data_IF_037158614626
#
_entry.id   IF_037158614626
#
_cell.length_a   1.000
_cell.length_b   1.000
_cell.length_c   1.000
_cell.angle_alpha   90.00
_cell.angle_beta   90.00
_cell.angle_gamma   90.00
#
_symmetry.space_group_name_H-M   'P 1'
#
loop_
_entity.id
_entity.type
_entity.pdbx_description
1 polymer ?
#
# COMPACT_ATOMS: atom_id res chain seq x y z
N UNK A 1 40.35 -15.55 -33.49
CA UNK A 1 38.92 -15.50 -32.83
C UNK A 1 39.10 -14.83 -31.02
N UNK A 2 37.85 -14.35 -31.32
CA UNK A 2 37.52 -13.83 -29.60
C UNK A 2 35.53 -13.45 -29.94
N UNK A 3 35.51 -13.28 -28.26
CA UNK A 3 33.62 -13.47 -28.28
C UNK A 3 33.20 -11.99 -27.86
N UNK A 4 32.17 -11.57 -28.88
CA UNK A 4 31.67 -10.38 -28.45
C UNK A 4 30.72 -9.74 -26.69
N UNK A 5 31.15 -11.03 -26.45
CA UNK A 5 29.90 -10.98 -24.91
C UNK A 5 29.98 -9.72 -23.75
N UNK A 6 31.11 -9.74 -24.06
CA UNK A 6 31.86 -8.81 -22.29
C UNK A 6 31.31 -7.27 -22.76
N UNK A 7 30.67 -6.73 -23.94
CA UNK A 7 30.30 -5.24 -23.92
C UNK A 7 29.02 -5.32 -23.24
N UNK A 8 27.92 -6.10 -23.19
CA UNK A 8 26.60 -6.08 -22.90
C UNK A 8 26.20 -6.18 -21.80
N UNK A 9 27.27 -7.39 -20.67
CA UNK A 9 27.03 -7.01 -19.92
C UNK A 9 28.07 -6.12 -18.65
N UNK A 10 28.58 -4.95 -18.90
CA UNK A 10 29.13 -4.03 -18.94
C UNK A 10 28.07 -2.98 -18.87
N UNK A 11 27.45 -2.48 -19.85
CA UNK A 11 26.62 -1.71 -19.92
C UNK A 11 25.77 -1.86 -18.75
N UNK A 12 24.83 -3.19 -18.42
CA UNK A 12 24.16 -3.76 -17.85
C UNK A 12 24.47 -3.25 -16.21
N UNK A 13 25.81 -3.65 -16.34
CA UNK A 13 26.26 -3.30 -14.58
C UNK A 13 26.30 -1.92 -14.06
N UNK A 14 26.34 -1.09 -15.17
CA UNK A 14 26.99 0.17 -14.86
C UNK A 14 25.09 0.95 -15.28
N UNK A 15 24.54 0.42 -16.20
CA UNK A 15 23.10 1.09 -15.83
C UNK A 15 22.26 0.79 -14.53
N UNK A 16 22.09 -0.82 -13.96
CA UNK A 16 21.94 -1.09 -12.48
C UNK A 16 22.59 -0.21 -11.34
N UNK A 17 23.62 0.39 -11.46
CA UNK A 17 24.44 0.85 -10.81
C UNK A 17 23.99 2.46 -10.70
N UNK A 18 24.14 3.07 -11.43
CA UNK A 18 23.13 4.83 -11.76
C UNK A 18 21.89 4.36 -11.40
N UNK A 19 21.08 3.37 -11.78
CA UNK A 19 19.93 3.13 -10.70
C UNK A 19 20.17 3.28 -9.40
N UNK A 20 21.18 2.44 -8.88
CA UNK A 20 21.21 2.75 -7.82
C UNK A 20 21.60 4.12 -6.92
N UNK A 21 21.97 4.61 -7.94
CA UNK A 21 22.91 6.15 -7.23
C UNK A 21 21.45 7.43 -7.31
N UNK A 22 20.69 6.46 -8.46
CA UNK A 22 19.31 7.48 -8.20
C UNK A 22 18.47 7.63 -7.05
N UNK A 23 18.29 5.94 -7.08
CA UNK A 23 17.81 5.34 -5.61
C UNK A 23 18.21 5.94 -4.25
N UNK A 24 19.31 6.12 -3.95
CA UNK A 24 20.51 6.36 -2.60
C UNK A 24 19.61 8.36 -3.07
N UNK A 25 20.16 9.05 -3.65
CA UNK A 25 19.80 10.72 -3.77
C UNK A 25 18.01 10.94 -3.73
N UNK A 26 17.36 10.05 -4.03
CA UNK A 26 15.35 9.94 -3.83
C UNK A 26 15.57 10.26 -2.67
N UNK A 27 16.16 8.71 -1.94
CA UNK A 27 16.06 8.56 -0.41
C UNK A 27 16.39 9.34 0.23
N UNK A 28 17.76 9.73 0.10
CA UNK A 28 18.17 11.25 1.14
C UNK A 28 17.45 12.24 0.89
N UNK A 29 16.95 12.52 -0.19
CA UNK A 29 16.37 13.56 -0.46
C UNK A 29 14.71 13.73 0.34
N UNK A 30 14.23 12.81 0.13
CA UNK A 30 12.78 12.34 0.95
C UNK A 30 12.92 12.12 2.37
N UNK A 31 14.08 11.85 3.02
CA UNK A 31 14.18 11.50 4.19
C UNK A 31 15.18 12.91 5.17
N UNK A 32 15.14 13.76 4.22
CA UNK A 32 15.75 15.57 4.56
C UNK A 32 14.00 16.42 4.67
N UNK A 33 13.26 16.23 3.32
CA UNK A 33 11.71 16.52 3.11
C UNK A 33 10.98 16.11 4.42
N UNK A 34 11.19 14.80 5.03
CA UNK A 34 10.30 14.41 5.82
C UNK A 34 10.51 14.57 7.16
N UNK A 35 12.04 15.15 7.34
CA UNK A 35 12.18 15.68 8.81
C UNK A 35 12.42 17.33 9.29
N UNK A 36 12.42 18.21 7.92
CA UNK A 36 11.90 19.28 8.31
C UNK A 36 10.97 20.16 7.97
N UNK A 37 9.81 18.82 7.92
CA UNK A 37 8.29 19.76 7.64
C UNK A 37 7.55 18.88 8.61
N UNK A 38 7.81 18.03 8.85
CA UNK A 38 7.47 17.68 10.70
C UNK A 38 8.05 18.00 11.62
N UNK A 39 6.49 18.19 12.72
CA UNK A 39 6.72 18.91 14.35
C UNK A 39 7.22 17.62 15.16
N UNK A 40 8.50 18.69 16.24
CA UNK A 40 9.14 17.82 16.25
C UNK A 40 8.83 16.45 17.03
N UNK A 41 7.49 16.11 17.28
CA UNK A 41 7.09 15.18 18.44
C UNK A 41 6.67 13.54 17.26
N UNK A 42 6.64 13.91 15.81
CA UNK A 42 6.37 13.30 15.11
C UNK A 42 7.73 12.38 14.17
N UNK A 43 9.08 12.79 14.42
CA UNK A 43 10.15 12.81 13.76
C UNK A 43 10.48 11.21 14.30
N UNK A 44 10.19 10.33 13.35
CA UNK A 44 10.84 9.24 12.87
C UNK A 44 12.42 8.90 13.01
N UNK A 45 12.65 7.96 13.62
CA UNK A 45 13.77 7.99 13.78
C UNK A 45 14.58 6.34 12.68
N UNK A 46 14.84 6.55 11.53
CA UNK A 46 15.41 5.46 10.77
C UNK A 46 16.76 5.02 11.11
N UNK A 47 17.05 3.77 11.76
CA UNK A 47 17.91 3.21 12.57
C UNK A 47 18.34 2.31 11.30
N UNK A 48 19.30 2.45 10.37
CA UNK A 48 20.06 1.85 9.13
C UNK A 48 21.32 1.22 9.85
N UNK A 49 21.25 0.30 10.71
CA UNK A 49 22.23 -0.61 11.35
C UNK A 49 22.93 -1.53 10.12
N UNK A 50 24.31 -1.07 9.84
CA UNK A 50 25.32 -1.18 8.86
C UNK A 50 26.89 -1.74 9.85
N UNK A 51 27.51 -2.13 9.91
CA UNK A 51 28.85 -2.34 10.35
C UNK A 51 29.76 -2.36 9.54
N UNK A 52 31.21 -2.36 9.69
CA UNK A 52 32.05 -1.72 10.97
C UNK A 52 32.71 -0.30 10.26
N UNK A 53 33.52 0.10 10.18
CA UNK A 53 35.23 -0.36 10.64
C UNK A 53 36.17 0.80 10.50
N UNK A 54 36.77 0.92 11.60
CA UNK A 54 38.74 1.44 11.44
C UNK A 54 38.89 2.43 10.79
N UNK A 55 39.32 3.66 11.67
CA UNK A 55 39.90 3.82 12.99
C UNK A 55 40.20 5.30 12.75
N UNK A 56 40.81 5.95 14.04
CA UNK A 56 42.02 7.04 14.90
C UNK A 56 40.83 8.40 14.24
N UNK A 57 40.85 9.59 15.27
CA UNK A 57 41.74 9.77 16.16
C UNK A 57 41.19 10.16 17.88
N UNK A 58 41.86 10.71 18.54
CA UNK A 58 41.56 11.17 19.96
C UNK A 58 40.72 12.46 20.25
N UNK A 59 40.83 13.60 21.12
CA UNK A 59 40.90 13.13 22.81
C UNK A 59 39.73 13.19 23.56
N UNK A 60 39.85 13.51 25.26
CA UNK A 60 39.06 14.28 25.94
C UNK A 60 38.61 13.02 27.19
N UNK A 61 39.36 13.49 28.64
CA UNK A 61 38.95 12.46 29.68
C UNK A 61 37.86 13.00 30.50
N UNK A 62 36.66 12.58 30.54
CA UNK A 62 35.30 12.76 31.80
C UNK A 62 34.71 11.22 32.03
N UNK A 63 35.04 10.84 32.95
CA UNK A 63 34.36 9.67 33.89
C UNK A 63 32.82 10.22 34.51
N UNK A 64 31.83 9.35 33.50
CA UNK A 64 30.56 9.23 34.22
C UNK A 64 29.60 7.98 33.69
N UNK A 65 29.51 7.42 35.02
CA UNK A 65 28.95 6.53 35.01
C UNK A 65 27.75 6.47 34.31
N UNK A 66 27.37 5.67 33.42
CA UNK A 66 25.76 5.61 32.57
C UNK A 66 24.46 4.51 33.12
N UNK A 67 23.80 5.08 33.46
CA UNK A 67 22.32 4.84 33.80
C UNK A 67 22.17 3.21 32.93
N UNK A 68 22.20 2.29 33.36
CA UNK A 68 22.22 0.56 32.66
C UNK A 68 20.78 0.58 32.25
N UNK A 69 20.52 0.63 31.00
CA UNK A 69 18.90 0.72 30.38
C UNK A 69 18.78 -0.69 30.50
N UNK A 70 17.50 -0.84 30.69
CA UNK A 70 16.73 -2.16 31.17
C UNK A 70 16.26 -2.54 29.48
N UNK A 71 16.43 -3.56 29.58
CA UNK A 71 16.13 -3.86 28.19
C UNK A 71 14.43 -3.91 27.59
N UNK A 72 14.02 -3.13 27.38
CA UNK A 72 12.18 -3.69 27.26
C UNK A 72 12.33 -4.22 25.85
N UNK A 73 12.15 -5.46 26.04
CA UNK A 73 11.77 -6.90 25.56
C UNK A 73 10.22 -6.54 24.87
N UNK A 74 10.22 -5.91 23.31
CA UNK A 74 9.59 -5.86 22.80
C UNK A 74 8.66 -6.90 22.54
N UNK A 75 7.75 -7.03 22.73
CA UNK A 75 6.21 -8.19 22.72
C UNK A 75 6.43 -8.32 21.07
N UNK A 76 6.81 -9.24 20.74
CA UNK A 76 6.39 -9.17 18.83
C UNK A 76 4.74 -9.35 18.79
N UNK A 77 4.49 -8.52 18.34
CA UNK A 77 3.14 -8.19 17.40
C UNK A 77 3.14 -9.38 16.65
N UNK A 78 2.09 -10.44 17.00
CA UNK A 78 1.42 -10.82 15.82
C UNK A 78 0.69 -10.40 14.90
N UNK A 79 1.97 -10.26 13.82
CA UNK A 79 0.64 -9.30 12.05
C UNK A 79 -0.41 -10.80 12.02
N UNK A 80 -1.47 -10.08 11.94
CA UNK A 80 -2.19 -11.02 11.10
C UNK A 80 -1.78 -11.71 10.31
N UNK A 81 -1.49 -13.22 9.72
CA UNK A 81 -0.97 -13.62 8.62
C UNK A 81 -2.42 -13.97 7.91
N UNK A 82 -2.17 -13.21 6.70
CA UNK A 82 -3.26 -13.71 5.30
C UNK A 82 -3.26 -14.93 5.34
N UNK A 83 -4.19 -15.32 5.53
CA UNK A 83 -4.56 -16.75 4.99
C UNK A 83 -4.42 -17.04 3.78
N UNK A 84 -3.72 -18.10 3.20
CA UNK A 84 -3.47 -18.55 1.93
C UNK A 84 -3.71 -19.93 1.35
N UNK A 85 -4.37 -20.70 0.60
CA UNK A 85 -5.13 -19.42 -0.15
C UNK A 85 -6.06 -18.36 0.61
N UNK A 86 -6.14 -17.00 -0.27
CA UNK A 86 -7.22 -16.19 -0.12
C UNK A 86 -8.39 -16.79 0.35
N UNK A 87 -9.54 -16.31 1.07
CA UNK A 87 -10.93 -17.25 1.20
C UNK A 87 -11.59 -16.38 0.00
N UNK A 88 -12.41 -17.30 -0.85
CA UNK A 88 -13.50 -17.37 -1.52
C UNK A 88 -14.49 -15.94 -1.44
N UNK A 89 -15.10 -15.16 -1.91
CA UNK A 89 -15.69 -14.53 -1.85
C UNK A 89 -17.41 -15.16 -1.36
N UNK A 90 -17.45 -14.85 -0.15
CA UNK A 90 -19.13 -15.60 0.52
C UNK A 90 -19.93 -15.89 -0.40
N UNK A 91 -20.94 -16.79 -0.25
CA UNK A 91 -21.93 -17.40 -0.86
C UNK A 91 -23.04 -16.18 -0.52
N UNK A 92 -23.19 -15.53 0.12
CA UNK A 92 -24.13 -14.11 0.50
C UNK A 92 -23.98 -13.23 -0.78
N UNK A 93 -22.38 -12.92 -0.49
CA UNK A 93 -22.06 -11.39 -1.72
C UNK A 93 -22.24 -12.18 -2.59
N UNK A 94 -21.52 -13.23 -3.27
CA UNK A 94 -22.02 -13.60 -4.46
C UNK A 94 -23.34 -13.92 -4.98
N UNK A 95 -24.17 -14.04 -4.29
CA UNK A 95 -25.67 -14.40 -5.09
C UNK A 95 -26.45 -12.51 -4.59
N UNK A 96 -26.08 -11.82 -4.07
CA UNK A 96 -26.10 -10.55 -4.11
C UNK A 96 -25.84 -9.56 -5.47
N UNK A 97 -24.47 -10.41 -5.57
CA UNK A 97 -23.67 -9.62 -6.75
C UNK A 97 -24.63 -10.39 -8.37
N UNK A 98 -24.35 -11.47 -8.50
CA UNK A 98 -24.77 -11.88 -9.30
C UNK A 98 -26.59 -12.54 -10.03
N UNK A 99 -27.34 -12.26 -9.00
CA UNK A 99 -29.27 -12.59 -8.87
C UNK A 99 -29.57 -11.14 -8.59
N UNK A 100 -29.07 -10.35 -7.52
CA UNK A 100 -29.88 -8.62 -7.23
C UNK A 100 -29.26 -7.51 -7.96
N UNK A 101 -28.03 -7.78 -8.41
CA UNK A 101 -27.43 -6.68 -9.36
C UNK A 101 -27.15 -7.01 -10.77
N UNK A 102 -27.47 -8.53 -10.91
CA UNK A 102 -27.01 -8.89 -12.31
C UNK A 102 -25.65 -8.18 -12.63
N UNK A 103 -24.54 -8.62 -11.72
CA UNK A 103 -23.18 -8.36 -11.84
C UNK A 103 -22.49 -9.57 -12.47
N UNK A 104 -21.33 -9.33 -13.33
CA UNK A 104 -20.46 -10.50 -13.83
C UNK A 104 -18.90 -10.21 -13.55
N UNK A 105 -18.18 -10.64 -14.23
CA UNK A 105 -16.37 -10.67 -13.83
C UNK A 105 -15.86 -10.46 -12.45
N UNK A 106 -16.42 -11.53 -11.82
CA UNK A 106 -16.00 -11.38 -10.17
C UNK A 106 -14.42 -11.54 -10.28
N UNK A 107 -13.60 -10.54 -9.83
CA UNK A 107 -12.27 -10.85 -9.67
C UNK A 107 -11.89 -10.02 -8.26
N UNK A 108 -10.69 -10.87 -7.72
CA UNK A 108 -10.33 -10.83 -6.75
C UNK A 108 -9.00 -9.10 -6.39
N UNK A 109 -9.47 -8.14 -6.41
CA UNK A 109 -8.40 -6.93 -6.71
C UNK A 109 -6.98 -7.21 -5.63
N UNK A 110 -7.86 -6.76 -4.15
CA UNK A 110 -6.35 -7.17 -3.26
C UNK A 110 -7.15 -7.73 -2.00
N UNK A 111 -6.63 -8.55 -1.35
CA UNK A 111 -6.25 -8.99 0.26
C UNK A 111 -5.48 -8.26 1.07
N UNK A 112 -5.74 -7.06 2.02
CA UNK A 112 -5.03 -7.26 3.01
C UNK A 112 -5.07 -6.38 4.44
N UNK A 113 -4.36 -5.99 5.28
CA UNK A 113 -4.94 -5.69 6.58
C UNK A 113 -5.33 -4.41 6.37
N UNK A 114 -6.48 -3.10 7.50
CA UNK A 114 -6.41 -2.33 7.03
C UNK A 114 -5.71 -1.78 8.00
N UNK A 115 -4.80 -0.60 7.57
CA UNK A 115 -3.72 0.23 8.45
C UNK A 115 -4.80 1.73 8.91
N UNK A 116 -4.14 1.98 9.79
CA UNK A 116 -4.45 3.73 10.81
C UNK A 116 -4.66 4.53 9.59
N UNK A 117 -4.06 4.61 8.14
CA UNK A 117 -3.94 5.49 6.88
C UNK A 117 -5.98 5.03 6.07
N UNK A 118 -6.13 3.91 6.39
CA UNK A 118 -7.69 3.93 5.77
C UNK A 118 -8.55 4.17 6.87
N UNK A 119 -8.39 4.22 8.17
CA UNK A 119 -9.54 4.16 8.92
C UNK A 119 -9.33 5.99 9.84
N UNK A 120 -7.90 6.66 9.41
CA UNK A 120 -8.01 7.95 9.81
C UNK A 120 -9.54 8.84 9.31
N UNK A 121 -9.79 8.97 9.98
CA UNK A 121 -11.26 10.41 9.69
C UNK A 121 -10.88 11.63 8.57
N UNK A 122 -9.54 12.14 8.54
CA UNK A 122 -8.87 13.10 8.15
C UNK A 122 -8.60 12.58 6.73
N UNK A 123 -8.02 11.45 6.58
CA UNK A 123 -7.56 10.79 5.25
C UNK A 123 -8.92 10.28 4.22
N UNK A 124 -9.92 9.92 4.80
CA UNK A 124 -10.86 9.55 4.14
C UNK A 124 -10.64 8.63 2.93
N UNK A 125 -9.85 7.99 2.88
CA UNK A 125 -9.42 6.91 1.93
C UNK A 125 -9.25 5.40 2.07
N UNK A 126 -9.68 4.50 1.26
CA UNK A 126 -9.26 2.99 0.99
C UNK A 126 -7.93 3.00 0.29
N UNK A 127 -6.70 2.76 0.69
CA UNK A 127 -5.58 2.66 0.17
C UNK A 127 -5.08 1.30 -0.83
N UNK A 128 -5.01 1.38 -1.87
CA UNK A 128 -5.19 0.44 -2.55
C UNK A 128 -3.61 0.21 -3.38
N UNK A 129 -2.03 -0.16 -2.72
CA UNK A 129 -0.76 -0.41 -3.08
C UNK A 129 -0.84 -1.37 -4.71
N UNK A 130 0.02 -0.22 -5.47
CA UNK A 130 0.04 -1.72 -6.93
C UNK A 130 0.98 -2.78 -6.77
N UNK A 131 1.73 -2.98 -5.81
CA UNK A 131 2.52 -3.95 -5.11
C UNK A 131 1.69 -5.22 -4.51
N UNK A 132 0.05 -4.72 -3.86
CA UNK A 132 0.28 -5.71 -3.48
C UNK A 132 -1.74 -5.83 -4.08
N UNK A 133 -1.66 -5.62 -5.26
CA UNK A 133 -2.89 -5.96 -5.99
C UNK A 133 -2.62 -7.25 -6.84
N UNK A 134 -3.91 -8.04 -6.66
CA UNK A 134 -3.21 -9.31 -7.54
C UNK A 134 -3.28 -9.60 -9.18
N UNK A 135 -4.67 -8.88 -9.39
CA UNK A 135 -4.36 -8.17 -11.48
C UNK A 135 -4.95 -7.35 -11.24
N UNK A 136 -4.21 -6.34 -12.63
CA UNK A 136 -4.93 -5.15 -13.09
C UNK A 136 -6.11 -5.25 -14.08
N UNK A 137 -6.52 -6.74 -14.36
CA UNK A 137 -7.19 -6.78 -15.30
C UNK A 137 -8.70 -6.78 -15.20
N UNK A 138 -8.82 -6.43 -13.98
CA UNK A 138 -10.17 -5.95 -13.61
C UNK A 138 -10.75 -4.07 -14.36
N UNK A 139 -9.72 -3.94 -14.89
CA UNK A 139 -9.97 -1.94 -15.37
C UNK A 139 -9.77 -2.67 -16.82
N UNK A 140 -11.35 -2.47 -17.95
CA UNK A 140 -10.67 -2.27 -19.29
C UNK A 140 -9.97 -1.15 -19.80
N UNK A 141 -9.75 -1.05 -20.60
CA UNK A 141 -8.38 -0.22 -21.46
C UNK A 141 -9.19 1.29 -21.53
N UNK A 142 -10.73 1.40 -21.36
CA UNK A 142 -10.73 3.02 -20.64
C UNK A 142 -10.75 3.46 -19.42
N UNK A 143 -10.89 2.72 -18.87
CA UNK A 143 -11.23 2.86 -17.17
C UNK A 143 -9.56 3.30 -16.76
N UNK A 144 -8.41 2.29 -17.55
CA UNK A 144 -7.33 2.28 -17.20
C UNK A 144 -6.84 3.53 -17.78
N UNK A 145 -7.38 4.45 -18.83
CA UNK A 145 -6.16 5.55 -19.37
C UNK A 145 -6.89 6.36 -18.89
N UNK A 146 -8.19 6.50 -18.39
CA UNK A 146 -9.01 7.57 -17.49
C UNK A 146 -8.46 7.84 -15.77
N UNK A 147 -7.94 6.74 -15.35
CA UNK A 147 -7.37 6.62 -14.10
C UNK A 147 -5.83 7.17 -14.25
N UNK A 148 -5.28 6.87 -15.73
CA UNK A 148 -3.79 7.15 -16.28
C UNK A 148 -3.75 8.91 -15.97
N UNK A 149 -5.06 9.19 -17.07
CA UNK A 149 -5.06 10.94 -16.71
C UNK A 149 -6.04 11.81 -15.30
N UNK A 150 -5.92 10.57 -14.18
CA UNK A 150 -6.08 10.96 -12.87
C UNK A 150 -7.10 11.22 -12.61
N UNK A 151 -8.16 10.97 -13.72
CA UNK A 151 -9.55 11.26 -14.05
C UNK A 151 -10.65 10.48 -12.70
N UNK A 152 -10.91 10.81 -11.85
CA UNK A 152 -11.84 10.40 -10.46
C UNK A 152 -13.04 9.29 -11.56
N UNK A 153 -13.41 8.25 -11.20
CA UNK A 153 -14.68 7.95 -11.22
C UNK A 153 -15.37 7.32 -9.91
N UNK A 154 -16.82 7.58 -10.34
CA UNK A 154 -17.76 7.41 -9.30
C UNK A 154 -18.30 6.24 -9.70
N UNK A 155 -17.89 4.99 -8.51
CA UNK A 155 -18.31 3.54 -9.01
C UNK A 155 -19.13 3.17 -8.01
N UNK A 156 -19.96 1.84 -8.11
CA UNK A 156 -20.68 1.20 -7.45
C UNK A 156 -19.34 0.25 -5.94
N UNK A 157 -20.42 0.97 -4.93
CA UNK A 157 -19.55 -0.09 -3.74
C UNK A 157 -20.51 -1.01 -3.03
N UNK A 158 -20.64 -2.15 -3.16
CA UNK A 158 -21.13 -2.81 -1.83
C UNK A 158 -20.39 -3.12 -0.50
N UNK A 159 -21.12 -2.86 0.34
CA UNK A 159 -20.55 -2.85 1.60
C UNK A 159 -20.47 -4.26 2.27
N UNK A 160 -19.94 -4.46 3.75
CA UNK A 160 -19.55 -5.56 4.41
C UNK A 160 -20.91 -6.70 4.82
N UNK A 161 -21.77 -4.93 4.87
CA UNK A 161 -23.53 -5.28 5.38
C UNK A 161 -24.28 -5.27 4.37
N UNK A 162 -24.01 -5.49 3.00
CA UNK A 162 -24.58 -5.52 2.01
C UNK A 162 -24.90 -4.24 1.29
N UNK A 163 -24.75 -3.07 1.59
CA UNK A 163 -25.47 -2.24 1.50
C UNK A 163 -24.76 -1.29 0.07
N UNK A 164 -25.65 -1.45 -0.81
CA UNK A 164 -24.64 -0.21 -1.63
C UNK A 164 -24.83 0.99 -1.88
N UNK A 165 -23.58 1.52 -2.17
CA UNK A 165 -22.87 2.55 -1.77
C UNK A 165 -22.20 3.55 -3.32
N UNK A 166 -22.07 4.81 -3.60
CA UNK A 166 -21.64 5.25 -4.73
C UNK A 166 -19.84 5.72 -3.88
N UNK A 167 -18.48 5.32 -4.65
CA UNK A 167 -17.27 5.11 -4.29
C UNK A 167 -16.63 6.05 -4.97
N UNK A 168 -15.33 7.37 -4.82
CA UNK A 168 -15.10 7.98 -5.75
C UNK A 168 -13.77 6.66 -5.99
N UNK A 169 -13.68 5.93 -7.14
CA UNK A 169 -12.42 5.37 -7.25
C UNK A 169 -11.22 6.79 -7.98
N UNK A 170 -10.22 6.41 -8.19
CA UNK A 170 -8.96 7.01 -8.44
C UNK A 170 -7.60 6.16 -8.26
N UNK A 171 -6.78 7.25 -9.02
CA UNK A 171 -5.19 6.08 -9.13
C UNK A 171 -4.47 7.54 -8.99
N UNK A 172 -3.47 7.26 -7.81
CA UNK A 172 -2.52 8.55 -7.44
C UNK A 172 -1.08 7.92 -7.70
N UNK A 173 -0.36 8.57 -8.32
CA UNK A 173 1.36 8.26 -8.02
C UNK A 173 1.92 8.88 -7.22
N UNK A 174 2.93 8.63 -6.53
CA UNK A 174 4.16 8.92 -5.54
C UNK A 174 5.12 8.20 -6.25
N UNK A 175 5.91 9.33 -6.31
CA UNK A 175 7.29 8.75 -6.99
C UNK A 175 7.14 7.80 -8.06
N UNK A 176 8.07 6.98 -7.89
CA UNK A 176 8.30 5.93 -8.66
C UNK A 176 7.38 4.68 -8.17
N UNK A 177 5.77 4.89 -7.97
CA UNK A 177 5.22 4.27 -7.14
C UNK A 177 3.47 4.86 -7.22
N UNK A 178 2.48 3.81 -7.67
CA UNK A 178 1.54 3.99 -8.06
C UNK A 178 0.46 3.27 -7.04
N UNK A 179 -1.04 3.96 -6.52
CA UNK A 179 -1.64 2.98 -5.42
C UNK A 179 -2.76 3.72 -6.09
N UNK A 180 -3.91 2.46 -5.80
CA UNK A 180 -5.21 3.30 -6.18
C UNK A 180 -6.03 3.61 -4.62
N UNK A 181 -7.04 4.70 -4.59
CA UNK A 181 -7.41 4.94 -4.16
C UNK A 181 -9.29 4.88 -3.90
N UNK A 182 -10.11 4.60 -2.78
CA UNK A 182 -11.33 4.64 -3.12
C UNK A 182 -11.56 5.61 -1.47
N UNK A 183 -12.19 7.05 -1.78
CA UNK A 183 -12.49 7.58 -1.49
C UNK A 183 -14.15 8.27 -1.59
N UNK A 184 -13.96 9.52 -0.70
CA UNK A 184 -15.33 10.84 -0.44
C UNK A 184 -15.93 9.85 0.19
N UNK A 185 -17.27 8.65 -0.22
CA UNK A 185 -18.18 8.05 0.89
C UNK A 185 -17.28 6.78 2.31
N UNK A 186 -15.39 6.56 1.99
CA UNK A 186 -15.48 6.06 2.52
C UNK A 186 -15.60 5.78 4.03
N UNK A 187 -15.13 7.31 4.81
CA UNK A 187 -15.44 7.22 5.92
C UNK A 187 -16.58 6.45 6.48
N UNK A 188 -17.91 6.90 5.69
CA UNK A 188 -19.49 6.02 6.10
C UNK A 188 -19.16 4.62 6.00
N UNK A 189 -18.57 3.91 5.09
CA UNK A 189 -18.30 2.71 5.24
C UNK A 189 -17.76 2.18 6.42
N UNK A 190 -16.56 3.09 6.45
CA UNK A 190 -15.92 2.61 7.78
C UNK A 190 -16.89 2.71 9.26
N UNK A 191 -17.32 3.59 9.68
CA UNK A 191 -18.42 3.82 10.32
C UNK A 191 -19.52 2.71 10.39
N UNK A 192 -20.28 2.47 9.45
CA UNK A 192 -21.24 1.60 9.30
C UNK A 192 -21.19 0.12 9.80
N UNK A 193 -19.88 -0.42 8.85
CA UNK A 193 -18.92 -1.48 8.70
C UNK A 193 -18.24 -2.03 9.90
N UNK A 194 -17.92 -0.97 11.00
CA UNK A 194 -17.11 -1.01 12.13
C UNK A 194 -15.86 -1.82 11.84
N UNK A 195 -14.51 -1.09 10.40
CA UNK A 195 -13.84 -0.52 10.30
C UNK A 195 -12.89 -0.67 11.34
N UNK A 196 -11.90 -1.40 11.50
CA UNK A 196 -11.04 -0.91 12.49
C UNK A 196 -9.70 -1.70 12.32
N UNK A 197 -8.19 -1.15 12.61
CA UNK A 197 -6.72 -0.99 12.24
C UNK A 197 -6.72 -2.62 12.61
N UNK A 198 -6.78 -3.42 11.88
CA UNK A 198 -5.99 -4.61 11.95
C UNK A 198 -6.86 -5.53 11.56
N UNK A 199 -8.43 -5.20 11.06
CA UNK A 199 -9.14 -5.86 10.33
C UNK A 199 -8.41 -6.52 8.90
N UNK A 200 -9.05 -7.59 8.92
CA UNK A 200 -8.81 -7.86 7.28
C UNK A 200 -9.68 -7.95 6.31
N UNK A 201 -9.98 -7.60 5.02
CA UNK A 201 -10.29 -7.08 4.28
C UNK A 201 -9.99 -7.44 2.94
N UNK A 202 -10.98 -8.00 1.52
CA UNK A 202 -10.87 -8.16 0.85
C UNK A 202 -11.35 -6.75 -0.14
N UNK A 203 -11.09 -6.64 -1.14
CA UNK A 203 -11.70 -6.18 -2.20
C UNK A 203 -11.95 -6.66 -3.54
N UNK A 204 -12.99 -6.85 -3.72
CA UNK A 204 -13.29 -7.80 -5.60
C UNK A 204 -13.95 -6.52 -6.03
N UNK A 205 -13.46 -6.91 -7.07
CA UNK A 205 -14.63 -6.20 -8.55
C UNK A 205 -15.03 -7.09 -9.26
N UNK A 206 -16.14 -6.52 -9.95
CA UNK A 206 -17.51 -7.00 -10.70
C UNK A 206 -17.78 -5.86 -11.62
N UNK A 207 -18.52 -6.40 -12.93
CA UNK A 207 -19.58 -5.12 -13.88
C UNK A 207 -20.78 -5.62 -13.86
N UNK A 208 -21.79 -4.66 -13.70
CA UNK A 208 -22.98 -4.61 -13.91
C UNK A 208 -23.06 -3.81 -15.24
N UNK A 209 -23.74 -3.81 -16.09
CA UNK A 209 -24.38 -3.51 -17.40
C UNK A 209 -22.62 -2.30 -18.14
N UNK A 210 -22.16 -3.29 -17.67
CA UNK A 210 -20.40 -2.56 -17.80
C UNK A 210 -20.37 -1.28 -17.58
N UNK A 211 -20.59 -1.52 -16.45
CA UNK A 211 -19.59 -0.37 -15.14
C UNK A 211 -19.39 -1.20 -14.09
N UNK A 212 -17.92 -0.64 -14.11
CA UNK A 212 -16.98 -0.96 -12.39
C UNK A 212 -17.96 -1.01 -11.48
N UNK A 213 -17.86 -2.44 -10.49
CA UNK A 213 -18.11 -2.04 -9.29
C UNK A 213 -17.04 -2.72 -8.49
N UNK A 214 -17.52 -2.74 -7.42
CA UNK A 214 -16.59 -3.24 -6.12
C UNK A 214 -17.23 -3.76 -4.78
N UNK A 215 -17.16 -4.68 -4.31
CA UNK A 215 -17.28 -5.35 -3.40
C UNK A 215 -16.18 -5.44 -1.99
N UNK A 216 -16.53 -4.68 -1.25
CA UNK A 216 -15.72 -4.82 0.32
C UNK A 216 -16.20 -5.75 1.30
N UNK A 217 -15.32 -7.19 1.53
CA UNK A 217 -15.69 -7.84 2.82
C UNK A 217 -15.02 -8.02 3.42
N UNK A 218 -15.13 -8.16 5.00
CA UNK A 218 -14.52 -8.47 5.81
C UNK A 218 -14.10 -9.89 6.73
N UNK A 219 -13.10 -10.40 6.79
CA UNK A 219 -12.84 -11.62 7.02
C UNK A 219 -13.24 -11.46 8.71
#
# INVERSE_FOLDING_TARGET
MMKPLCLDILLQVTEVDQLKLQKSHHNDYLKHFLYDTLPPNLRFKFNNRKRTLTTLEEADDREWEAPKPKLKISKKQHKPVCPLPPPDLPPKFKQHILEEMGGTGLVLVIQKTIFYSDVNPTANRFSIPFSQVKTHDFLNEVEAKELAHKTPMQMCLLDPSLKQTSITFNKWVMGNTSLYVLTNTWNSVVKNNQLEKGDMVQLWSFQVNSLLCFALFKL
#
